data_IF_480017088706
#
_entry.id   IF_480017088706
#
_cell.length_a   1.000
_cell.length_b   1.000
_cell.length_c   1.000
_cell.angle_alpha   90.00
_cell.angle_beta   90.00
_cell.angle_gamma   90.00
#
_symmetry.space_group_name_H-M   'P 1'
#
loop_
_entity.id
_entity.type
_entity.pdbx_description
1 polymer ?
#
# COMPACT_ATOMS: atom_id res chain seq x y z
N UNK A 1 25.20 64.67 -13.98
CA UNK A 1 25.07 63.46 -14.17
C UNK A 1 24.98 62.94 -13.05
N UNK A 2 23.76 62.06 -13.31
CA UNK A 2 23.12 61.45 -12.15
C UNK A 2 23.48 59.66 -12.11
N UNK A 3 24.44 59.44 -10.78
CA UNK A 3 25.58 58.46 -11.11
C UNK A 3 24.90 57.32 -11.30
N UNK A 4 25.48 56.62 -12.36
CA UNK A 4 24.43 55.05 -12.39
C UNK A 4 25.05 54.05 -11.27
N UNK A 5 25.92 54.39 -10.38
CA UNK A 5 26.70 53.64 -9.18
C UNK A 5 25.26 52.81 -8.41
N UNK A 6 24.23 54.07 -8.03
CA UNK A 6 23.15 53.57 -6.78
C UNK A 6 21.90 52.66 -7.95
N UNK A 7 21.91 52.59 -8.76
CA UNK A 7 21.00 51.82 -9.54
C UNK A 7 21.17 50.47 -9.55
N UNK A 8 22.92 50.18 -10.14
CA UNK A 8 23.25 48.96 -9.70
C UNK A 8 23.01 48.30 -8.70
N UNK A 9 23.54 49.27 -7.47
CA UNK A 9 23.34 48.56 -5.98
C UNK A 9 22.08 47.87 -5.44
N UNK A 10 21.18 48.81 -5.74
CA UNK A 10 19.75 48.16 -5.69
C UNK A 10 19.20 47.23 -6.55
N UNK A 11 19.71 47.19 -7.63
CA UNK A 11 19.53 46.24 -8.32
C UNK A 11 20.04 44.33 -7.79
N UNK A 12 21.70 44.78 -7.20
CA UNK A 12 21.98 43.51 -6.64
C UNK A 12 21.51 43.38 -5.64
N UNK A 13 21.06 43.75 -4.29
CA UNK A 13 20.11 43.71 -3.07
C UNK A 13 18.95 43.02 -3.71
N UNK A 14 18.20 43.35 -4.84
CA UNK A 14 16.83 42.96 -4.68
C UNK A 14 17.57 41.16 -5.89
N UNK A 15 18.33 41.02 -6.35
CA UNK A 15 18.40 39.72 -7.15
C UNK A 15 18.83 38.46 -5.92
N UNK A 16 19.51 39.51 -4.77
CA UNK A 16 20.00 38.00 -3.44
C UNK A 16 18.91 37.78 -2.80
N UNK A 17 17.98 38.81 -2.49
CA UNK A 17 16.68 38.43 -1.71
C UNK A 17 15.85 37.53 -2.56
N UNK A 18 15.06 37.64 -3.97
CA UNK A 18 14.64 36.88 -4.85
C UNK A 18 15.55 35.26 -4.96
N UNK A 19 16.75 35.58 -4.55
CA UNK A 19 17.29 34.06 -4.78
C UNK A 19 17.13 33.22 -3.43
N UNK A 20 17.30 34.26 -2.32
CA UNK A 20 17.50 33.91 -1.15
C UNK A 20 16.00 33.10 -0.55
N UNK A 21 15.06 33.77 -1.45
CA UNK A 21 13.34 32.81 -1.33
C UNK A 21 13.42 31.56 -2.13
N UNK A 22 13.62 31.46 -3.34
CA UNK A 22 13.67 30.55 -4.28
C UNK A 22 14.16 29.26 -3.67
N UNK A 23 15.40 29.28 -2.54
CA UNK A 23 15.79 28.37 -2.14
C UNK A 23 15.11 27.44 -0.92
N UNK A 24 14.87 28.20 -0.23
CA UNK A 24 13.75 27.84 1.02
C UNK A 24 12.67 27.35 0.16
N UNK A 25 11.64 27.85 -0.85
CA UNK A 25 10.61 27.11 -1.43
C UNK A 25 10.76 26.05 -1.98
N UNK A 26 11.83 25.79 -2.50
CA UNK A 26 12.18 24.57 -3.17
C UNK A 26 12.69 23.47 -2.22
N UNK A 27 13.24 23.77 -1.34
CA UNK A 27 13.81 22.82 0.18
C UNK A 27 12.31 22.42 0.69
N UNK A 28 11.36 23.54 1.13
CA UNK A 28 10.32 22.77 1.76
C UNK A 28 9.09 22.15 0.78
N UNK A 29 8.61 22.34 -0.41
CA UNK A 29 7.69 21.52 -1.64
C UNK A 29 8.77 20.54 -1.63
N UNK A 30 10.10 20.19 -1.55
CA UNK A 30 10.79 18.89 -1.91
C UNK A 30 10.47 17.84 -0.43
N UNK A 31 10.83 18.48 0.50
CA UNK A 31 10.09 17.72 2.20
C UNK A 31 8.94 17.31 1.92
N UNK A 32 8.13 18.42 1.58
CA UNK A 32 6.41 18.12 1.75
C UNK A 32 6.20 17.00 0.23
N UNK A 33 6.91 16.90 -0.64
CA UNK A 33 6.80 15.71 -1.55
C UNK A 33 7.02 14.38 -1.03
N UNK A 34 8.46 14.14 -0.18
CA UNK A 34 8.92 13.28 0.01
C UNK A 34 8.11 12.64 1.19
N UNK A 35 7.51 13.61 2.15
CA UNK A 35 6.74 12.55 3.52
C UNK A 35 5.31 12.16 2.61
N UNK A 36 4.47 13.10 1.92
CA UNK A 36 3.70 12.41 1.08
C UNK A 36 3.62 10.85 0.46
N UNK A 37 4.97 11.31 -0.01
CA UNK A 37 5.48 9.67 -0.86
C UNK A 37 5.74 8.93 0.26
N UNK A 38 6.61 9.02 1.60
CA UNK A 38 6.65 8.10 2.62
C UNK A 38 5.25 7.51 3.11
N UNK A 39 4.38 8.42 3.25
CA UNK A 39 3.17 7.80 3.70
C UNK A 39 2.38 6.77 2.28
N UNK A 40 2.40 7.54 1.48
CA UNK A 40 1.82 6.86 0.15
C UNK A 40 2.41 5.29 -0.08
N UNK A 41 3.37 5.38 0.07
CA UNK A 41 4.31 3.95 0.26
C UNK A 41 3.83 3.06 1.31
N UNK A 42 3.94 3.31 2.35
CA UNK A 42 3.71 3.08 3.53
C UNK A 42 2.31 2.34 3.52
N UNK A 43 1.08 3.40 2.99
CA UNK A 43 0.20 2.75 2.85
C UNK A 43 -0.15 1.74 1.71
N UNK A 44 0.33 1.91 0.42
CA UNK A 44 0.45 1.07 -0.41
C UNK A 44 0.99 -0.25 -0.09
N UNK A 45 1.92 -0.41 0.65
CA UNK A 45 2.29 -1.59 1.14
C UNK A 45 1.39 -2.54 2.22
N UNK A 46 0.96 -1.35 3.33
CA UNK A 46 -0.14 -1.88 4.29
C UNK A 46 -1.66 -2.77 3.41
N UNK A 47 -2.07 -1.73 2.27
CA UNK A 47 -3.28 -2.20 1.76
C UNK A 47 -3.08 -3.44 0.69
N UNK A 48 -2.04 -3.45 0.13
CA UNK A 48 -1.82 -4.55 -0.75
C UNK A 48 -1.44 -6.12 0.05
N UNK A 49 -1.48 -6.00 1.47
CA UNK A 49 -0.45 -7.11 2.03
C UNK A 49 -1.74 -8.87 2.32
N UNK A 50 -0.96 -9.51 1.02
CA UNK A 50 -1.90 -10.80 0.98
C UNK A 50 -0.75 -11.86 1.40
N UNK A 51 -1.20 -12.54 2.22
CA UNK A 51 -0.08 -13.87 2.81
C UNK A 51 -0.99 -15.18 2.19
N UNK A 52 -0.17 -16.02 1.37
CA UNK A 52 -0.25 -17.12 1.22
C UNK A 52 0.46 -17.98 2.27
N UNK A 53 -0.84 -18.94 2.69
CA UNK A 53 -0.64 -20.15 3.97
C UNK A 53 -1.14 -21.62 3.58
N UNK A 54 -1.13 -22.42 4.02
CA UNK A 54 -0.95 -23.57 3.87
C UNK A 54 0.28 -24.54 3.15
N UNK A 55 -0.14 -25.51 2.26
CA UNK A 55 0.96 -26.17 2.24
C UNK A 55 1.42 -27.00 3.13
N UNK A 56 0.66 -27.94 3.91
CA UNK A 56 0.97 -29.04 4.51
C UNK A 56 0.33 -30.32 4.01
N UNK A 57 1.07 -31.01 4.69
CA UNK A 57 0.26 -32.83 4.55
C UNK A 57 -1.16 -32.81 4.17
N UNK A 58 -1.83 -32.20 4.79
CA UNK A 58 -3.59 -32.02 5.20
C UNK A 58 -4.56 -30.73 4.18
N UNK A 59 -3.77 -29.62 3.75
CA UNK A 59 -3.69 -28.30 3.32
C UNK A 59 -3.38 -27.84 2.68
N UNK A 60 -3.95 -27.60 1.23
CA UNK A 60 -2.97 -26.63 0.09
C UNK A 60 -2.81 -25.12 0.53
N UNK A 61 -2.26 -24.94 -0.59
CA UNK A 61 -1.73 -23.78 -0.38
C UNK A 61 -3.19 -22.71 -0.76
N UNK A 62 -3.24 -21.78 -0.40
CA UNK A 62 -4.09 -20.18 -0.28
C UNK A 62 -4.25 -19.37 0.00
N UNK A 63 -5.32 -18.73 -0.06
CA UNK A 63 -5.35 -17.33 1.26
C UNK A 63 -5.51 -17.36 2.30
N UNK A 64 -4.73 -17.00 3.15
CA UNK A 64 -5.75 -17.00 5.11
C UNK A 64 -6.62 -16.56 5.03
N UNK A 65 -7.15 -15.42 4.27
CA UNK A 65 -8.59 -14.70 5.11
C UNK A 65 -9.60 -14.66 3.99
N UNK A 66 -9.58 -15.18 2.62
CA UNK A 66 -10.20 -14.88 1.67
C UNK A 66 -11.19 -16.43 1.61
N UNK A 67 -10.81 -18.04 2.18
CA UNK A 67 -10.90 -19.23 1.65
C UNK A 67 -13.07 -19.00 2.49
N UNK A 68 -12.57 -18.72 3.64
CA UNK A 68 -14.16 -18.92 4.73
C UNK A 68 -15.24 -17.46 4.61
N UNK A 69 -15.05 -16.28 3.70
CA UNK A 69 -15.53 -15.32 4.00
C UNK A 69 -16.38 -15.77 2.23
N UNK A 70 -15.62 -15.92 1.38
CA UNK A 70 -15.98 -15.98 0.28
C UNK A 70 -16.33 -17.86 -0.48
N UNK A 71 -16.40 -18.56 0.10
CA UNK A 71 -16.48 -19.98 -0.32
C UNK A 71 -18.15 -20.30 -0.25
N UNK A 72 -18.82 -19.50 0.51
CA UNK A 72 -20.29 -19.76 0.99
C UNK A 72 -21.16 -18.97 0.02
N UNK A 73 -20.53 -18.62 -1.23
CA UNK A 73 -21.67 -17.83 -2.20
C UNK A 73 -21.42 -18.00 -3.72
N UNK A 74 -22.35 -19.05 -3.99
CA UNK A 74 -22.56 -19.36 -5.18
C UNK A 74 -24.12 -18.57 -5.94
N UNK A 75 -24.11 -17.30 -5.63
CA UNK A 75 -25.23 -16.65 -5.65
C UNK A 75 -24.92 -14.76 -6.08
N UNK A 76 -25.09 -15.33 -7.66
CA UNK A 76 -24.46 -13.90 -8.10
C UNK A 76 -25.00 -12.34 -8.30
N UNK A 77 -25.77 -11.83 -6.59
CA UNK A 77 -26.76 -10.86 -6.48
C UNK A 77 -25.61 -10.31 -5.49
N UNK A 78 -25.55 -10.88 -4.32
CA UNK A 78 -24.99 -9.93 -3.19
C UNK A 78 -23.43 -9.79 -2.56
N UNK A 79 -22.84 -10.24 -4.06
CA UNK A 79 -21.33 -10.42 -3.63
C UNK A 79 -20.62 -9.19 -4.21
N UNK A 80 -20.67 -8.08 -4.22
CA UNK A 80 -20.68 -6.51 -4.66
C UNK A 80 -20.57 -5.95 -3.02
N UNK A 81 -21.43 -6.24 -2.45
CA UNK A 81 -21.32 -5.52 -0.99
C UNK A 81 -20.59 -5.89 -0.26
N UNK A 82 -19.83 -7.31 0.25
CA UNK A 82 -18.93 -7.73 0.70
C UNK A 82 -18.43 -8.02 0.44
N UNK A 83 -17.31 -7.85 -0.99
CA UNK A 83 -16.02 -7.45 -1.11
C UNK A 83 -16.13 -5.94 -0.82
N UNK A 84 -16.75 -5.18 -1.30
CA UNK A 84 -16.69 -4.02 -0.76
C UNK A 84 -16.37 -3.28 0.63
N UNK A 85 -17.67 -4.17 1.75
CA UNK A 85 -17.03 -4.26 2.76
C UNK A 85 -15.49 -4.35 3.23
N UNK A 86 -15.32 -5.70 3.07
CA UNK A 86 -13.88 -6.37 3.57
C UNK A 86 -12.75 -5.10 2.93
N UNK A 87 -13.06 -4.83 1.78
CA UNK A 87 -11.94 -3.83 1.57
C UNK A 87 -12.26 -2.16 2.11
N UNK A 88 -13.38 -1.92 2.77
CA UNK A 88 -13.51 -1.09 3.62
C UNK A 88 -12.68 -1.21 4.95
N UNK A 89 -13.24 -2.31 5.44
CA UNK A 89 -12.97 -2.95 6.54
C UNK A 89 -10.90 -3.12 6.91
N UNK A 90 -10.08 -3.31 5.81
CA UNK A 90 -8.59 -3.44 5.67
C UNK A 90 -8.50 -1.77 5.54
N UNK A 91 -9.23 -1.08 4.86
CA UNK A 91 -8.74 0.17 4.77
C UNK A 91 -8.54 1.30 6.16
N UNK A 92 -10.20 0.67 6.84
CA UNK A 92 -10.50 1.48 8.67
C UNK A 92 -8.54 0.96 9.60
N UNK A 93 -8.58 -0.23 9.11
CA UNK A 93 -7.63 -0.58 9.95
C UNK A 93 -6.06 -0.27 9.67
N UNK A 94 -5.77 0.86 8.59
CA UNK A 94 -5.21 1.18 8.38
C UNK A 94 -4.23 2.20 9.29
N UNK A 95 -2.86 2.21 9.50
CA UNK A 95 -2.76 3.16 10.31
C UNK A 95 -2.63 4.38 9.90
N UNK A 96 -2.72 5.27 8.94
CA UNK A 96 -3.35 6.11 8.82
C UNK A 96 -4.81 6.35 9.05
N UNK A 97 -5.73 5.81 9.20
CA UNK A 97 -6.98 6.41 9.32
C UNK A 97 -6.71 6.48 10.94
N UNK A 98 -6.21 5.16 11.87
CA UNK A 98 -6.25 5.51 13.01
C UNK A 98 -6.01 6.87 13.48
N UNK A 99 -4.29 7.06 12.84
CA UNK A 99 -3.91 8.07 13.52
C UNK A 99 -4.97 9.64 13.10
N UNK A 100 -5.17 9.60 11.79
CA UNK A 100 -6.71 10.66 11.42
C UNK A 100 -7.55 10.80 12.87
N UNK A 101 -7.82 9.76 13.17
CA UNK A 101 -9.11 9.35 14.25
C UNK A 101 -8.23 10.18 15.39
N UNK A 102 -7.26 10.30 15.61
CA UNK A 102 -6.79 10.90 16.96
C UNK A 102 -6.38 12.76 16.29
N UNK A 103 -6.56 13.00 15.45
CA UNK A 103 -6.53 14.36 15.02
C UNK A 103 -8.13 15.03 15.20
N UNK A 104 -7.59 16.59 16.07
CA UNK A 104 -8.93 17.28 16.62
C UNK A 104 -9.15 17.64 15.00
N UNK A 105 -10.04 17.48 14.25
CA UNK A 105 -10.66 17.83 13.27
C UNK A 105 -12.43 18.41 12.98
N UNK A 106 -12.19 19.21 12.38
CA UNK A 106 -13.55 20.09 12.67
C UNK A 106 -14.58 19.13 11.74
N UNK A 107 -15.73 19.51 11.66
CA UNK A 107 -16.57 18.33 10.87
C UNK A 107 -16.59 18.52 9.94
N UNK A 108 -16.21 19.71 8.76
CA UNK A 108 -16.07 19.37 7.18
C UNK A 108 -15.33 18.60 6.62
N UNK A 109 -13.30 18.80 7.72
CA UNK A 109 -12.56 18.12 7.92
C UNK A 109 -12.84 16.64 7.28
N UNK A 110 -13.77 16.39 8.67
CA UNK A 110 -14.02 14.34 9.21
C UNK A 110 -15.06 14.25 8.04
N UNK A 111 -16.19 14.93 7.25
CA UNK A 111 -16.99 14.62 6.06
C UNK A 111 -15.64 14.68 4.78
N UNK A 112 -14.86 15.77 4.49
CA UNK A 112 -14.06 15.54 3.23
C UNK A 112 -12.65 13.84 3.49
N UNK A 113 -12.28 14.25 4.82
CA UNK A 113 -11.61 13.10 4.81
C UNK A 113 -12.25 11.78 4.53
N UNK A 114 -13.61 11.21 5.20
CA UNK A 114 -14.54 10.19 4.61
C UNK A 114 -14.55 10.43 3.32
N UNK A 115 -14.20 11.16 2.39
CA UNK A 115 -14.67 10.89 1.09
C UNK A 115 -13.41 10.89 0.53
N UNK A 116 -12.32 11.07 0.93
CA UNK A 116 -10.95 10.56 0.43
C UNK A 116 -10.51 9.20 0.76
N UNK A 117 -11.56 8.63 1.89
CA UNK A 117 -11.22 7.06 1.89
C UNK A 117 -11.89 6.23 1.36
N UNK A 118 -12.98 6.72 1.06
CA UNK A 118 -13.73 6.40 -0.13
C UNK A 118 -13.01 6.01 -1.69
N UNK A 119 -12.67 7.22 -1.51
CA UNK A 119 -11.57 6.59 -3.20
C UNK A 119 -10.33 5.77 -2.74
N UNK A 120 -9.82 5.69 -1.79
CA UNK A 120 -8.94 4.92 -1.59
C UNK A 120 -9.16 3.15 -1.47
N UNK A 121 -10.51 3.17 -0.73
CA UNK A 121 -11.43 1.91 -0.88
C UNK A 121 -11.62 1.19 -3.01
N UNK A 122 -12.23 2.87 -3.33
CA UNK A 122 -12.00 2.04 -4.55
C UNK A 122 -10.55 2.04 -5.20
N UNK A 123 -9.15 2.69 -5.54
CA UNK A 123 -8.23 2.44 -5.80
C UNK A 123 -7.55 1.07 -5.21
N UNK A 124 -8.25 0.79 -3.91
CA UNK A 124 -7.53 -0.76 -3.64
C UNK A 124 -8.48 -2.13 -4.19
N UNK A 125 -9.14 -1.71 -4.60
CA UNK A 125 -10.55 -2.74 -5.63
C UNK A 125 -9.58 -3.52 -6.82
N UNK A 126 -9.34 -2.16 -7.22
CA UNK A 126 -8.78 -2.75 -8.38
C UNK A 126 -7.66 -3.60 -8.60
N UNK A 127 -6.77 -2.77 -8.01
CA UNK A 127 -5.27 -3.64 -7.88
C UNK A 127 -5.07 -5.13 -7.39
N UNK A 128 -6.53 -4.85 -5.77
CA UNK A 128 -6.35 -6.22 -4.86
C UNK A 128 -7.03 -7.20 -6.10
N UNK A 129 -7.70 -6.90 -6.68
CA UNK A 129 -8.65 -7.61 -7.49
C UNK A 129 -6.97 -8.58 -8.79
N UNK A 130 -6.41 -7.56 -9.51
CA UNK A 130 -5.52 -8.30 -10.12
C UNK A 130 -4.37 -8.67 -9.26
N UNK A 131 -3.93 -7.85 -8.41
CA UNK A 131 -2.89 -8.95 -7.82
C UNK A 131 -3.15 -10.36 -7.28
N UNK A 132 -4.78 -10.55 -6.58
CA UNK A 132 -5.01 -11.70 -6.64
C UNK A 132 -5.37 -12.56 -7.93
N UNK A 133 -5.78 -12.62 -8.87
CA UNK A 133 -5.46 -13.14 -9.80
C UNK A 133 -4.29 -13.85 -10.13
N UNK A 134 -2.97 -12.42 -9.97
CA UNK A 134 -2.29 -13.19 -10.28
C UNK A 134 -1.17 -14.12 -9.23
N UNK A 135 -1.65 -13.63 -8.12
CA UNK A 135 -0.97 -14.93 -7.22
C UNK A 135 -1.46 -16.16 -7.16
N UNK A 136 -2.93 -16.14 -7.62
CA UNK A 136 -3.74 -17.35 -7.84
C UNK A 136 -2.88 -18.33 -8.85
N UNK A 137 -2.75 -17.71 -9.92
CA UNK A 137 -1.57 -18.33 -10.86
C UNK A 137 -0.44 -19.22 -9.91
N UNK A 138 0.45 -18.33 -9.31
CA UNK A 138 1.18 -19.06 -8.41
C UNK A 138 1.13 -20.14 -7.62
N UNK A 139 0.11 -19.89 -6.68
CA UNK A 139 -1.12 -21.04 -5.63
C UNK A 139 -1.32 -22.43 -6.44
N UNK A 140 -1.47 -22.02 -7.67
CA UNK A 140 -2.01 -23.39 -8.74
C UNK A 140 -0.47 -23.76 -8.29
N UNK A 141 0.62 -23.57 -9.13
CA UNK A 141 1.96 -23.77 -9.16
C UNK A 141 1.96 -24.59 -8.70
N UNK A 142 2.29 -23.70 -7.36
CA UNK A 142 3.20 -24.52 -5.74
C UNK A 142 2.04 -25.64 -5.31
N UNK A 143 0.90 -25.54 -5.53
CA UNK A 143 -0.17 -26.93 -5.24
C UNK A 143 0.23 -27.93 -5.88
N UNK A 144 0.31 -28.12 -7.39
CA UNK A 144 0.85 -28.85 -8.05
C UNK A 144 2.28 -29.77 -7.89
N UNK A 145 3.53 -28.61 -7.41
CA UNK A 145 4.58 -29.02 -6.28
C UNK A 145 4.33 -29.75 -5.03
N UNK A 146 3.43 -29.61 -4.56
CA UNK A 146 3.20 -30.32 -3.41
C UNK A 146 2.43 -31.17 -3.54
N UNK A 147 1.61 -31.81 -4.23
CA UNK A 147 0.42 -32.95 -4.55
C UNK A 147 1.45 -33.84 -5.36
N UNK A 148 2.14 -33.22 -6.04
CA UNK A 148 3.52 -34.23 -6.52
C UNK A 148 4.33 -35.22 -5.44
N UNK A 149 4.88 -34.12 -4.34
CA UNK A 149 5.35 -34.56 -3.07
C UNK A 149 4.33 -35.27 -2.00
N UNK A 150 3.44 -35.24 -2.03
CA UNK A 150 2.28 -35.76 -1.12
C UNK A 150 2.60 -37.13 -2.31
N UNK A 151 2.15 -37.44 -3.22
CA UNK A 151 2.40 -39.03 -3.52
C UNK A 151 3.83 -39.45 -3.76
N UNK A 152 4.80 -38.80 -4.01
CA UNK A 152 5.76 -39.40 -3.51
C UNK A 152 5.85 -39.87 -1.78
N UNK A 153 5.55 -39.37 -1.36
CA UNK A 153 5.59 -39.08 0.41
C UNK A 153 4.26 -40.92 0.61
N UNK A 154 2.98 -40.91 0.03
CA UNK A 154 1.76 -41.54 -0.30
C UNK A 154 2.46 -43.21 -0.39
N UNK A 155 3.80 -42.96 -1.61
CA UNK A 155 4.36 -44.05 -2.07
C UNK A 155 5.75 -44.18 -1.48
N UNK A 156 5.97 -44.09 0.01
CA UNK A 156 6.98 -44.00 0.68
C UNK A 156 8.68 -43.84 0.09
N UNK A 157 8.32 -43.06 -1.10
CA UNK A 157 9.86 -42.60 -2.08
C UNK A 157 10.23 -41.84 -1.20
N UNK A 158 9.70 -41.11 -0.89
CA UNK A 158 10.46 -40.15 0.46
C UNK A 158 10.20 -40.48 2.06
N UNK A 159 10.51 -39.84 2.91
CA UNK A 159 10.39 -39.70 4.35
C UNK A 159 9.67 -38.38 4.42
N UNK A 160 9.07 -38.16 5.58
CA UNK A 160 8.34 -36.72 6.07
C UNK A 160 8.94 -35.23 6.52
N UNK A 161 10.73 -36.21 6.48
CA UNK A 161 11.67 -34.79 6.95
C UNK A 161 11.72 -34.46 5.55
N UNK A 162 11.96 -35.03 4.23
CA UNK A 162 12.16 -34.92 2.98
C UNK A 162 11.14 -34.23 2.37
N UNK A 163 10.23 -34.40 2.66
CA UNK A 163 8.21 -33.86 2.26
C UNK A 163 8.63 -32.31 3.19
N UNK A 164 8.94 -32.23 4.16
CA UNK A 164 8.80 -31.00 4.89
C UNK A 164 9.86 -30.23 4.15
N UNK A 165 11.20 -30.34 3.86
CA UNK A 165 11.71 -29.92 3.20
C UNK A 165 11.96 -29.19 1.54
N UNK A 166 11.18 -30.78 0.84
CA UNK A 166 10.30 -30.17 -0.15
C UNK A 166 9.37 -29.06 -0.57
N UNK A 167 8.33 -28.85 0.79
CA UNK A 167 7.54 -28.07 1.33
C UNK A 167 7.94 -26.71 0.84
N UNK A 168 9.46 -26.39 2.34
CA UNK A 168 10.22 -25.21 2.07
C UNK A 168 10.46 -24.65 0.74
N UNK A 169 11.33 -26.05 -0.10
CA UNK A 169 11.96 -25.52 -1.28
C UNK A 169 11.08 -24.91 -1.90
N UNK A 170 9.75 -25.22 -1.94
CA UNK A 170 8.95 -24.72 -3.22
C UNK A 170 8.44 -23.51 -2.38
N UNK A 171 8.29 -23.26 -1.12
CA UNK A 171 8.27 -21.80 -0.65
C UNK A 171 8.93 -21.04 -1.21
N UNK A 172 10.51 -21.44 -0.83
CA UNK A 172 11.36 -20.34 -1.55
C UNK A 172 11.92 -20.54 -3.21
N UNK A 173 10.96 -21.06 -3.85
CA UNK A 173 11.53 -20.78 -5.33
C UNK A 173 10.28 -19.82 -5.99
N UNK A 174 9.17 -19.90 -5.44
CA UNK A 174 8.13 -18.39 -5.62
C UNK A 174 8.52 -17.46 -4.49
N UNK A 175 9.40 -17.22 -3.76
CA UNK A 175 9.14 -16.40 -3.01
C UNK A 175 9.84 -15.19 -3.94
N UNK A 176 10.37 -14.90 -4.79
CA UNK A 176 11.04 -13.88 -5.30
C UNK A 176 10.18 -12.98 -6.57
N UNK A 177 9.17 -14.53 -6.86
CA UNK A 177 7.88 -14.30 -7.85
C UNK A 177 6.63 -13.23 -7.10
N UNK A 178 6.67 -13.79 -6.19
CA UNK A 178 5.78 -13.39 -5.12
C UNK A 178 6.19 -11.72 -4.58
N UNK A 179 7.35 -11.88 -4.68
CA UNK A 179 7.46 -10.51 -3.85
C UNK A 179 7.74 -8.99 -5.50
N UNK A 180 8.21 -9.45 -6.08
CA UNK A 180 7.80 -9.25 -8.00
C UNK A 180 6.43 -8.29 -8.58
N UNK A 181 5.62 -9.86 -7.70
CA UNK A 181 3.89 -9.43 -8.49
C UNK A 181 3.68 -8.30 -7.38
N UNK A 182 4.20 -8.37 -6.00
CA UNK A 182 3.37 -7.53 -5.27
C UNK A 182 4.12 -5.98 -5.14
N UNK A 183 5.41 -5.96 -5.60
CA UNK A 183 6.16 -4.60 -5.67
C UNK A 183 5.22 -3.59 -6.98
N UNK A 184 5.47 -5.01 -7.86
CA UNK A 184 4.09 -4.13 -9.53
C UNK A 184 3.05 -3.47 -8.84
N UNK A 185 2.61 -4.35 -8.33
CA UNK A 185 0.59 -3.94 -7.54
C UNK A 185 1.39 -2.61 -6.71
N UNK A 186 1.93 -2.84 -5.71
CA UNK A 186 2.27 -1.61 -5.12
C UNK A 186 2.69 -0.06 -5.51
N UNK A 187 3.26 -0.21 -7.01
CA UNK A 187 4.16 0.86 -7.82
C UNK A 187 3.12 0.78 -8.78
N UNK A 188 1.93 -0.09 -8.80
CA UNK A 188 0.54 1.00 -9.80
C UNK A 188 -0.55 1.26 -8.98
N UNK A 189 -0.75 1.01 -7.49
CA UNK A 189 -1.24 2.00 -6.36
C UNK A 189 -0.84 3.40 -6.17
N UNK A 190 0.35 3.40 -5.94
CA UNK A 190 0.66 4.22 -5.22
C UNK A 190 0.28 5.64 -5.92
N UNK A 191 0.78 6.02 -7.30
CA UNK A 191 0.66 7.48 -7.82
C UNK A 191 -1.06 7.49 -7.14
N UNK A 192 -2.37 6.60 -7.07
CA UNK A 192 -3.72 7.63 -6.63
C UNK A 192 -3.44 7.64 -4.78
N UNK A 193 -2.97 6.57 -4.51
CA UNK A 193 -2.42 6.91 -2.62
C UNK A 193 -2.01 8.10 -2.57
N UNK A 194 -0.82 8.40 -3.73
CA UNK A 194 0.17 9.56 -2.84
C UNK A 194 -1.08 10.82 -3.66
N UNK A 195 -2.00 10.75 -4.31
CA UNK A 195 -2.93 12.34 -4.85
C UNK A 195 -3.87 12.35 -3.78
N UNK A 196 -4.72 11.22 -2.87
CA UNK A 196 -5.16 11.23 -1.57
C UNK A 196 -4.77 11.94 -0.76
N UNK A 197 -3.18 11.20 -0.60
CA UNK A 197 -2.23 12.00 0.63
C UNK A 197 -2.18 13.06 0.65
N UNK A 198 -1.75 13.57 -0.83
CA UNK A 198 -1.58 15.31 -0.60
C UNK A 198 -3.16 15.94 -0.42
N UNK A 199 -3.86 15.65 -1.46
CA UNK A 199 -5.20 16.54 -0.77
C UNK A 199 -5.54 16.25 0.63
N UNK A 200 -5.51 14.95 1.22
CA UNK A 200 -5.20 15.07 2.44
C UNK A 200 -4.67 15.74 3.76
N UNK A 201 -3.20 16.04 3.41
CA UNK A 201 -2.31 17.28 3.74
C UNK A 201 -3.00 18.63 3.59
N UNK A 202 -3.45 18.97 2.39
CA UNK A 202 -4.28 20.28 2.06
C UNK A 202 -5.48 20.05 3.19
N UNK A 203 -5.98 19.51 3.29
CA UNK A 203 -7.30 19.35 4.27
C UNK A 203 -7.43 19.67 5.78
N UNK A 204 -6.16 18.74 5.95
CA UNK A 204 -6.02 18.90 7.68
C UNK A 204 -4.93 19.85 7.88
N UNK A 205 -3.86 20.70 7.28
CA UNK A 205 -2.96 21.88 7.03
C UNK A 205 -1.85 21.07 7.57
N UNK A 206 -1.17 22.71 7.93
CA UNK A 206 0.08 22.16 7.94
C UNK A 206 0.24 21.18 9.45
N UNK A 207 -0.18 22.03 10.35
CA UNK A 207 0.74 21.89 11.61
C UNK A 207 -0.46 20.38 12.51
N UNK A 208 -1.56 19.93 11.65
CA UNK A 208 -1.96 18.80 12.28
C UNK A 208 -0.75 17.19 11.10
N UNK A 209 -0.85 18.10 10.09
CA UNK A 209 -0.09 17.28 8.65
C UNK A 209 1.30 16.35 9.51
N UNK A 210 1.80 17.91 10.08
CA UNK A 210 3.00 17.16 10.85
C UNK A 210 2.85 16.01 12.05
N UNK A 211 1.87 15.76 12.85
CA UNK A 211 1.63 14.94 13.84
C UNK A 211 0.62 14.16 13.23
N UNK A 212 0.05 13.96 11.85
CA UNK A 212 -0.15 12.94 11.33
C UNK A 212 1.01 11.91 10.69
N UNK A 213 2.09 12.60 10.30
CA UNK A 213 2.82 12.31 9.57
C UNK A 213 3.66 11.39 10.87
N UNK A 214 4.22 12.17 11.38
CA UNK A 214 4.72 11.83 13.33
C UNK A 214 4.40 10.13 13.35
N UNK A 215 3.08 10.20 13.67
CA UNK A 215 1.97 9.07 14.05
C UNK A 215 1.88 8.09 12.68
N UNK A 216 2.16 7.91 11.70
CA UNK A 216 1.80 6.92 10.80
C UNK A 216 3.77 6.55 10.56
N UNK A 217 4.61 7.69 10.75
CA UNK A 217 5.70 7.06 10.65
C UNK A 217 6.97 6.26 12.01
N UNK A 218 5.80 6.71 12.91
CA UNK A 218 6.25 5.87 14.20
C UNK A 218 6.31 4.56 14.48
#
# INVERSE_FOLDING_TARGET
MKSPVKIFLILAVFSFIVFSCQEKEDSLTQRINTEIDTVAGMLAEELLTVEIQGGDENRSFGFRVLETEFKTQSDAGKNNNIQQEWHKNQVQQSRLIKCLQDLDLDADQIRESRNLILGMVECRIDAFQSLREELTDIILAMEIQRLTLLEKLLKREINRDEFMAGLQGIRESFKNEIQEIRKKHIDLIKPCLRDMVSNLRELVGEEKWNSLYDCVTS
#
